data_IF_825347181450
#
_entry.id   IF_825347181450
#
_cell.length_a   1.000
_cell.length_b   1.000
_cell.length_c   1.000
_cell.angle_alpha   90.00
_cell.angle_beta   90.00
_cell.angle_gamma   90.00
#
_symmetry.space_group_name_H-M   'P 1'
#
loop_
_entity.id
_entity.type
_entity.pdbx_description
1 polymer ?
#
# COMPACT_ATOMS: atom_id res chain seq x y z
N UNK A 1 -0.13 16.28 2.37
CA UNK A 1 0.20 15.13 2.16
C UNK A 1 1.11 14.57 1.79
N UNK A 2 1.98 13.58 2.36
CA UNK A 2 2.98 13.32 2.30
C UNK A 2 3.00 11.82 1.25
N UNK A 3 3.94 11.53 0.20
CA UNK A 3 3.58 10.61 -0.94
C UNK A 3 4.94 9.73 -0.90
N UNK A 4 5.28 8.52 -1.07
CA UNK A 4 5.70 8.16 -0.83
C UNK A 4 6.68 7.96 -1.96
N UNK A 5 7.75 7.62 -2.54
CA UNK A 5 8.71 7.31 -3.87
C UNK A 5 9.00 5.91 -4.06
N UNK A 6 9.71 6.09 -5.15
CA UNK A 6 9.83 4.55 -6.09
C UNK A 6 10.98 4.18 -5.03
N UNK A 7 11.96 5.09 -4.65
CA UNK A 7 13.43 4.52 -3.88
C UNK A 7 13.07 3.95 -2.84
N UNK A 8 11.84 4.84 -1.73
CA UNK A 8 11.78 3.82 -0.99
C UNK A 8 10.82 2.74 -0.49
N UNK A 9 9.87 2.84 -2.14
CA UNK A 9 9.32 1.19 -2.06
C UNK A 9 10.38 -0.02 -2.49
N UNK A 10 11.68 0.76 -3.19
CA UNK A 10 12.40 -0.13 -3.51
C UNK A 10 13.33 -0.93 -1.73
N UNK A 11 13.37 0.29 -1.20
CA UNK A 11 13.80 -0.10 0.45
C UNK A 11 13.36 -0.86 0.69
N UNK A 12 11.60 -0.35 0.96
CA UNK A 12 10.96 -1.64 1.67
C UNK A 12 11.19 -2.73 1.35
N UNK A 13 10.95 -3.22 -0.04
CA UNK A 13 11.15 -4.43 -0.26
C UNK A 13 12.28 -5.05 -0.41
N UNK A 14 13.35 -4.58 -0.24
CA UNK A 14 15.05 -5.12 -0.22
C UNK A 14 14.75 -5.56 1.13
N UNK A 15 14.42 -4.60 2.30
CA UNK A 15 14.29 -4.80 3.41
C UNK A 15 13.23 -6.28 3.93
N UNK A 16 12.65 -6.23 3.87
CA UNK A 16 11.06 -7.28 3.73
C UNK A 16 11.87 -8.54 3.05
N UNK A 17 12.37 -8.66 2.31
CA UNK A 17 13.14 -9.54 1.27
C UNK A 17 14.40 -10.64 2.14
N UNK A 18 15.04 -9.53 2.73
CA UNK A 18 15.85 -9.78 3.62
C UNK A 18 15.98 -10.59 4.90
N UNK A 19 14.68 -9.80 5.98
CA UNK A 19 14.86 -10.51 6.40
C UNK A 19 13.15 -11.36 6.41
N UNK A 20 12.63 -11.75 5.52
CA UNK A 20 11.48 -12.96 5.21
C UNK A 20 11.63 -13.61 4.45
N UNK A 21 12.82 -13.68 3.42
CA UNK A 21 13.05 -14.80 2.51
C UNK A 21 12.41 -14.24 0.90
N UNK A 22 12.53 -14.69 -0.23
CA UNK A 22 12.07 -14.43 -1.39
C UNK A 22 13.06 -13.99 -2.47
N UNK A 23 12.30 -13.74 -3.27
CA UNK A 23 13.33 -12.83 -4.34
C UNK A 23 13.35 -11.80 -4.42
N UNK A 24 14.51 -10.89 -4.64
CA UNK A 24 15.17 -10.21 -4.90
C UNK A 24 15.04 -9.12 -6.24
N UNK A 25 14.06 -8.22 -6.41
CA UNK A 25 13.98 -7.48 -7.93
C UNK A 25 13.04 -6.96 -8.32
N UNK A 26 13.21 -6.30 -8.84
CA UNK A 26 11.99 -5.62 -9.69
C UNK A 26 11.62 -6.09 -11.13
N UNK A 27 10.23 -7.01 -10.73
CA UNK A 27 10.03 -7.27 -12.92
C UNK A 27 9.50 -6.32 -13.51
N UNK A 28 9.04 -5.34 -13.01
CA UNK A 28 8.45 -4.09 -14.43
C UNK A 28 8.09 -3.03 -13.16
N UNK A 29 9.19 -1.92 -13.85
CA UNK A 29 9.70 -0.99 -13.25
C UNK A 29 8.29 0.44 -13.45
N UNK A 30 8.22 0.10 -14.71
CA UNK A 30 6.52 1.28 -14.43
C UNK A 30 5.54 0.91 -14.03
N UNK A 31 5.16 -0.65 -13.50
CA UNK A 31 4.60 -0.50 -12.55
C UNK A 31 4.54 -0.07 -11.22
N UNK A 32 5.59 -0.21 -10.90
CA UNK A 32 5.97 0.36 -9.64
C UNK A 32 6.10 1.68 -9.76
N UNK A 33 6.04 2.63 -10.46
CA UNK A 33 6.44 3.72 -10.68
C UNK A 33 4.71 4.40 -10.69
N UNK A 34 3.88 3.61 -11.75
CA UNK A 34 2.65 3.75 -11.67
C UNK A 34 1.71 3.80 -10.31
N UNK A 35 1.92 2.93 -9.65
CA UNK A 35 1.67 2.63 -7.89
C UNK A 35 1.70 3.42 -6.97
N UNK A 36 3.22 3.86 -7.31
CA UNK A 36 3.56 5.43 -6.23
C UNK A 36 2.95 6.26 -6.55
N UNK A 37 2.75 6.64 -8.12
CA UNK A 37 1.75 7.54 -8.43
C UNK A 37 0.37 7.53 -8.35
N UNK A 38 -0.18 6.66 -8.08
CA UNK A 38 -1.82 6.26 -8.55
C UNK A 38 -2.12 7.46 -7.00
N UNK A 39 -1.74 7.20 -5.98
CA UNK A 39 -2.30 8.07 -4.79
C UNK A 39 -2.64 9.71 -5.02
N UNK A 40 -1.85 10.06 -6.08
CA UNK A 40 -1.94 11.37 -6.92
C UNK A 40 -2.95 11.90 -7.86
N UNK A 41 -3.94 10.80 -8.37
CA UNK A 41 -4.32 10.98 -9.64
C UNK A 41 -5.26 11.81 -9.66
N UNK A 42 -5.05 12.63 -10.48
CA UNK A 42 -6.48 13.61 -11.06
C UNK A 42 -7.10 13.54 -11.80
N UNK A 43 -8.35 13.67 -12.56
CA UNK A 43 -9.36 14.00 -13.18
C UNK A 43 -10.15 15.03 -13.22
N UNK A 44 -9.99 15.84 -14.65
CA UNK A 44 -10.55 16.97 -14.19
C UNK A 44 -10.76 17.81 -13.23
N UNK A 45 -9.49 17.93 -12.51
CA UNK A 45 -8.83 18.77 -11.60
C UNK A 45 -9.20 18.13 -10.31
N UNK A 46 -9.76 17.64 -10.33
CA UNK A 46 -10.14 16.80 -9.05
C UNK A 46 -9.77 15.63 -8.92
N UNK A 47 -8.94 14.89 -7.57
CA UNK A 47 -8.27 14.22 -7.10
C UNK A 47 -9.49 13.12 -7.19
N UNK A 48 -9.03 11.80 -7.43
CA UNK A 48 -9.49 10.44 -7.88
C UNK A 48 -9.84 9.75 -6.43
N UNK A 49 -8.89 9.87 -5.36
CA UNK A 49 -8.86 9.74 -3.87
C UNK A 49 -8.35 10.46 -3.34
N UNK A 50 -9.74 11.23 -2.94
CA UNK A 50 -9.41 12.73 -2.26
C UNK A 50 -9.14 12.21 -0.67
N UNK A 51 -9.59 11.39 -0.14
CA UNK A 51 -8.85 10.85 1.65
C UNK A 51 -7.73 10.13 1.44
N UNK A 52 -7.11 9.93 2.53
CA UNK A 52 -5.71 9.25 2.99
C UNK A 52 -6.16 7.80 2.94
N UNK A 53 -7.19 7.07 3.16
CA UNK A 53 -7.59 5.94 3.42
C UNK A 53 -7.66 5.60 2.29
N UNK A 54 -8.34 5.87 1.07
CA UNK A 54 -8.46 5.94 -0.08
C UNK A 54 -7.18 5.79 -0.78
N UNK A 55 -6.25 6.57 -0.71
CA UNK A 55 -5.03 6.76 -1.19
C UNK A 55 -3.97 5.40 -0.93
N UNK A 56 -4.17 5.18 0.56
CA UNK A 56 -3.73 3.98 0.80
C UNK A 56 -4.04 3.00 0.09
N UNK A 57 -5.20 2.42 0.07
CA UNK A 57 -5.95 1.55 -0.70
C UNK A 57 -5.47 1.17 -1.79
N UNK A 58 -5.35 2.40 -3.08
CA UNK A 58 -4.92 2.75 -4.13
C UNK A 58 -3.53 2.25 -4.01
N UNK A 59 -2.61 3.04 -3.19
CA UNK A 59 -1.37 2.06 -3.31
C UNK A 59 -0.90 0.35 -2.97
N UNK A 60 -1.75 0.20 -2.08
CA UNK A 60 -2.27 -1.15 -1.61
C UNK A 60 -2.45 -2.19 -2.65
N UNK A 61 -3.50 -1.86 -3.39
CA UNK A 61 -4.02 -2.51 -4.76
C UNK A 61 -3.49 -2.53 -5.94
N UNK A 62 -2.59 -1.03 -5.99
CA UNK A 62 -1.43 -1.77 -7.28
C UNK A 62 -0.78 -2.41 -7.05
N UNK A 63 0.23 -2.59 -5.81
CA UNK A 63 1.04 -3.04 -5.56
C UNK A 63 0.60 -4.61 -5.32
N UNK A 64 -0.18 -5.34 -4.87
CA UNK A 64 -0.93 -6.50 -4.23
C UNK A 64 -0.97 -7.15 -6.01
N UNK A 65 -1.90 -6.25 -6.24
CA UNK A 65 -2.41 -6.66 -8.02
C UNK A 65 -1.79 -6.44 -9.39
N UNK A 66 -0.47 -6.00 -9.29
CA UNK A 66 -0.31 -5.47 -10.45
C UNK A 66 1.49 -6.42 -10.65
N UNK A 67 1.94 -6.51 -9.27
CA UNK A 67 3.35 -7.40 -9.08
C UNK A 67 4.08 -6.59 -9.63
N UNK A 68 4.69 -5.38 -8.79
CA UNK A 68 5.98 -4.83 -9.77
C UNK A 68 7.59 -5.57 -9.27
N UNK A 69 6.99 -6.10 -8.51
CA UNK A 69 8.30 -7.18 -8.05
C UNK A 69 8.15 -8.37 -8.64
N UNK A 70 9.61 -9.44 -8.31
CA UNK A 70 9.47 -10.46 -8.56
C UNK A 70 8.75 -11.38 -7.56
N UNK A 71 9.25 -11.19 -6.15
CA UNK A 71 8.53 -11.52 -4.99
C UNK A 71 8.15 -10.84 -4.17
N UNK A 72 7.12 -10.77 -2.96
CA UNK A 72 7.21 -10.01 -1.98
C UNK A 72 6.11 -8.90 -1.86
N UNK A 73 5.24 -9.00 -3.07
CA UNK A 73 4.55 -7.76 -3.37
C UNK A 73 3.57 -7.38 -2.32
N UNK A 74 2.61 -8.71 -1.98
CA UNK A 74 1.71 -8.85 -0.40
C UNK A 74 2.27 -8.15 0.57
N UNK A 75 3.62 -8.83 1.18
CA UNK A 75 4.07 -8.12 1.82
C UNK A 75 4.59 -6.57 1.99
N UNK A 76 5.19 -5.97 0.46
CA UNK A 76 5.71 -5.11 0.37
C UNK A 76 4.20 -3.42 0.54
N UNK A 77 3.27 -4.07 -0.03
CA UNK A 77 1.88 -3.74 -0.49
C UNK A 77 1.42 -3.05 1.14
N UNK A 78 1.35 -4.08 1.76
CA UNK A 78 0.53 -3.65 3.27
C UNK A 78 1.57 -2.94 4.18
N UNK A 79 2.87 -3.25 4.11
CA UNK A 79 3.73 -2.10 4.42
C UNK A 79 4.09 -0.68 3.78
N UNK A 80 4.07 -0.74 3.02
CA UNK A 80 3.82 0.59 1.71
C UNK A 80 2.45 1.20 2.53
N UNK A 81 1.30 0.63 2.49
CA UNK A 81 0.28 1.12 2.83
C UNK A 81 0.23 1.90 4.82
N UNK A 82 0.79 1.44 5.18
CA UNK A 82 1.05 1.41 6.78
C UNK A 82 2.07 2.44 7.22
N UNK A 83 3.18 2.70 6.09
CA UNK A 83 4.04 3.78 6.12
C UNK A 83 3.33 5.20 5.79
N UNK A 84 2.73 4.63 4.64
CA UNK A 84 2.10 6.06 4.11
C UNK A 84 0.97 6.58 4.97
N UNK A 85 0.37 5.79 5.62
CA UNK A 85 -0.97 6.28 6.73
C UNK A 85 -0.04 6.87 7.86
N UNK A 86 1.25 6.31 8.15
CA UNK A 86 1.91 6.78 9.31
C UNK A 86 2.78 8.18 9.15
N UNK A 87 2.78 8.42 8.04
CA UNK A 87 3.96 9.67 7.37
C UNK A 87 2.91 10.83 7.13
N UNK A 88 1.54 10.36 6.91
CA UNK A 88 0.64 11.12 7.45
C UNK A 88 -0.55 11.23 8.13
N UNK A 89 0.08 11.22 9.33
CA UNK A 89 -0.53 11.16 10.45
C UNK A 89 -1.96 9.77 11.31
N UNK A 90 -1.74 9.04 10.59
CA UNK A 90 -2.59 7.91 10.90
C UNK A 90 -1.81 6.49 11.20
N UNK A 91 -1.90 5.57 12.53
CA UNK A 91 -1.48 4.59 13.09
C UNK A 91 -2.40 3.06 12.73
N UNK A 92 -1.80 2.65 11.77
CA UNK A 92 -2.49 1.47 11.89
C UNK A 92 -2.29 0.10 13.16
N UNK A 93 -3.88 0.01 13.94
CA UNK A 93 -3.47 -0.95 14.72
C UNK A 93 -4.17 -2.35 14.66
N UNK A 94 -4.36 -2.87 13.82
CA UNK A 94 -4.56 -4.79 13.71
C UNK A 94 -3.53 -5.04 14.06
N UNK A 95 -3.84 -6.49 14.20
CA UNK A 95 -2.43 -7.42 14.66
C UNK A 95 -2.24 -7.96 13.03
N UNK A 96 -1.09 -8.60 13.23
CA UNK A 96 0.11 -8.61 11.88
C UNK A 96 -1.04 -9.96 11.28
N UNK A 97 -1.83 -10.80 11.83
CA UNK A 97 -2.63 -11.96 11.82
C UNK A 97 -3.59 -11.14 10.93
N UNK A 98 -4.58 -9.85 11.27
CA UNK A 98 -5.59 -9.08 10.38
C UNK A 98 -4.97 -8.64 9.25
N UNK A 99 -3.50 -7.79 9.69
CA UNK A 99 -3.57 -7.20 7.86
C UNK A 99 -2.86 -8.24 7.14
N UNK A 100 -2.28 -9.47 7.48
CA UNK A 100 -2.26 -10.45 6.86
C UNK A 100 -3.86 -10.93 5.83
N UNK A 101 -4.76 -11.48 6.28
CA UNK A 101 -5.92 -11.94 6.06
C UNK A 101 -6.43 -10.84 5.05
N UNK A 102 -6.63 -9.28 6.08
CA UNK A 102 -6.94 -8.24 4.83
C UNK A 102 -6.26 -8.10 3.49
N UNK A 103 -4.65 -8.34 3.57
CA UNK A 103 -4.38 -8.19 2.23
C UNK A 103 -4.60 -9.43 1.72
N UNK A 104 -4.87 -10.54 1.79
CA UNK A 104 -5.12 -11.78 1.30
C UNK A 104 -6.11 -11.78 0.10
N UNK A 105 -7.17 -11.47 1.32
CA UNK A 105 -8.61 -10.86 0.68
C UNK A 105 -8.70 -9.75 -0.47
N UNK A 106 -7.83 -8.46 -0.38
CA UNK A 106 -7.51 -7.67 -1.62
C UNK A 106 -6.84 -8.49 -2.90
N UNK A 107 -6.25 -9.35 -2.66
CA UNK A 107 -5.67 -9.97 -3.88
C UNK A 107 -6.95 -11.26 -4.53
N UNK A 108 -7.25 -11.90 -3.64
CA UNK A 108 -8.71 -12.93 -4.03
C UNK A 108 -9.59 -12.97 -4.37
N UNK A 109 -10.65 -11.29 -3.33
CA UNK A 109 -11.64 -11.21 -3.65
C UNK A 109 -12.09 -9.59 -4.68
N UNK A 110 -10.50 -9.38 -5.30
CA UNK A 110 -10.65 -7.72 -5.78
C UNK A 110 -11.59 -6.70 -5.50
N UNK A 111 -11.86 -6.92 -3.74
CA UNK A 111 -12.91 -5.45 -3.58
C UNK A 111 -12.71 -4.14 -4.07
N UNK A 112 -13.86 -3.34 -4.34
CA UNK A 112 -13.53 -2.06 -4.63
C UNK A 112 -12.95 -1.01 -3.53
N UNK A 113 -12.26 -0.10 -3.68
CA UNK A 113 -11.27 0.45 -3.07
C UNK A 113 -11.90 0.98 -1.83
N UNK A 114 -13.01 1.26 -2.02
CA UNK A 114 -13.61 2.00 -0.98
C UNK A 114 -14.05 0.75 0.25
N UNK A 115 -14.40 -0.07 -0.06
CA UNK A 115 -14.03 -1.22 0.72
C UNK A 115 -12.66 -1.34 1.92
N UNK A 116 -11.60 -1.49 0.71
CA UNK A 116 -10.02 -1.33 1.46
C UNK A 116 -10.07 -0.45 2.25
N UNK A 117 -10.38 0.72 1.48
CA UNK A 117 -10.38 2.63 2.50
C UNK A 117 -10.97 1.80 3.54
N UNK A 118 -12.24 2.03 3.76
CA UNK A 118 -13.63 1.40 4.93
C UNK A 118 -12.30 1.04 6.20
N UNK A 119 -11.97 0.11 6.00
CA UNK A 119 -11.41 -1.51 6.77
C UNK A 119 -9.94 -0.70 6.95
N UNK A 120 -9.21 -0.01 6.52
CA UNK A 120 -8.16 0.85 6.87
C UNK A 120 -8.65 1.65 7.95
N UNK A 121 -9.61 2.49 7.59
CA UNK A 121 -9.82 3.21 8.40
C UNK A 121 -10.16 2.90 9.78
N UNK A 122 -10.84 1.53 10.26
CA UNK A 122 -11.23 1.13 11.12
C UNK A 122 -10.83 0.78 11.85
N UNK A 123 -9.38 0.33 11.37
CA UNK A 123 -8.12 -0.14 11.83
C UNK A 123 -6.59 0.63 12.29
N UNK A 124 -7.57 1.81 12.44
CA UNK A 124 -6.52 2.94 12.51
C UNK A 124 -6.72 4.01 13.51
N UNK A 125 -5.82 4.78 13.92
CA UNK A 125 -5.99 5.97 15.16
C UNK A 125 -5.04 6.92 14.47
N UNK A 126 -5.51 8.29 15.27
CA UNK A 126 -5.23 9.26 14.67
C UNK A 126 -3.41 8.88 15.47
N UNK A 127 -2.12 9.29 14.84
CA UNK A 127 -0.87 9.12 15.11
C UNK A 127 -0.30 10.04 16.46
N UNK A 128 0.23 9.41 17.38
CA UNK A 128 0.63 10.31 18.93
C UNK A 128 -0.69 10.62 19.84
N UNK A 129 -1.64 9.54 19.83
CA UNK A 129 -3.00 9.39 20.52
C UNK A 129 -2.94 7.93 21.37
#
# INVERSE_FOLDING_TARGET
>A
MIYLTSEQLLFIHSRLIAETGGSHGVRDLARLESAVARPQAVFNRKELYPDVFLKAAALLDSLVNNHPFLGGNKRTGIAAAALFLHANGRQLTASTSELEEFTLEAVTSHPDLIILADWLRQWSQIRGK
#
